data_IF_213797937550
#
_entry.id   IF_213797937550
#
_cell.length_a   1.000
_cell.length_b   1.000
_cell.length_c   1.000
_cell.angle_alpha   90.00
_cell.angle_beta   90.00
_cell.angle_gamma   90.00
#
_symmetry.space_group_name_H-M   'P 1'
#
loop_
_entity.id
_entity.type
_entity.pdbx_description
1 polymer ?
#
# COMPACT_ATOMS: atom_id res chain seq x y z
N UNK A 1 1.09 4.89 29.83
CA UNK A 1 1.87 3.93 29.21
C UNK A 1 0.80 4.34 27.76
N UNK A 2 1.92 3.60 26.57
CA UNK A 2 1.24 4.35 25.01
C UNK A 2 0.46 2.91 24.28
N UNK A 3 -0.41 4.16 23.67
CA UNK A 3 -1.55 3.53 23.43
C UNK A 3 -0.79 2.15 22.17
N UNK A 4 -1.87 1.19 22.70
CA UNK A 4 -1.94 0.07 21.21
C UNK A 4 -2.36 0.25 20.30
N UNK A 5 -2.18 0.25 19.04
CA UNK A 5 -2.82 -0.29 17.62
C UNK A 5 -2.25 -1.10 17.00
N UNK A 6 -3.57 -2.13 16.35
CA UNK A 6 -3.56 -3.51 16.38
C UNK A 6 -3.13 -3.20 14.35
N UNK A 7 -2.30 -3.65 14.17
CA UNK A 7 -2.01 -3.05 12.46
C UNK A 7 -2.50 -4.48 11.99
N UNK A 8 -3.91 -4.70 10.97
CA UNK A 8 -4.34 -5.60 10.44
C UNK A 8 -3.67 -6.12 9.23
N UNK A 9 -2.98 -7.07 9.10
CA UNK A 9 -2.35 -7.30 8.01
C UNK A 9 -1.81 -9.03 8.27
N UNK A 10 -2.05 -9.77 6.81
CA UNK A 10 -1.47 -11.64 7.04
C UNK A 10 -0.11 -11.12 6.39
N UNK A 11 0.18 -10.16 5.18
CA UNK A 11 1.75 -9.93 4.91
C UNK A 11 2.63 -9.49 5.61
N UNK A 12 3.87 -10.51 5.38
CA UNK A 12 4.70 -10.06 6.52
C UNK A 12 5.65 -9.13 5.93
N UNK A 13 6.31 -9.02 4.52
CA UNK A 13 6.89 -7.71 4.14
C UNK A 13 6.35 -6.51 4.11
N UNK A 14 5.10 -6.42 4.12
CA UNK A 14 4.64 -5.17 4.28
C UNK A 14 4.45 -4.98 5.61
N UNK A 15 4.68 -5.90 7.38
CA UNK A 15 4.84 -5.54 8.39
C UNK A 15 6.51 -5.17 8.09
N UNK A 16 7.27 -5.81 7.83
CA UNK A 16 8.58 -5.62 7.83
C UNK A 16 9.14 -4.32 7.33
N UNK A 17 8.17 -3.55 6.02
CA UNK A 17 8.24 -2.26 5.33
C UNK A 17 7.88 -1.27 6.47
N UNK A 18 6.62 -1.59 7.06
CA UNK A 18 5.91 -0.42 7.90
C UNK A 18 6.90 -0.31 9.17
N UNK A 19 7.15 -1.54 10.01
CA UNK A 19 7.91 -1.18 10.81
C UNK A 19 8.91 -0.97 10.58
N UNK A 20 10.14 -0.85 9.49
CA UNK A 20 11.09 -0.23 9.39
C UNK A 20 10.84 1.35 9.44
N UNK A 21 9.68 1.80 7.95
CA UNK A 21 9.30 3.30 7.89
C UNK A 21 8.99 3.84 9.29
N UNK A 22 8.05 3.52 9.97
CA UNK A 22 7.72 3.98 11.21
C UNK A 22 9.17 4.30 12.36
N UNK A 23 9.84 3.03 12.31
CA UNK A 23 11.11 3.17 13.40
C UNK A 23 10.83 3.44 14.95
N UNK A 24 11.74 3.71 15.64
CA UNK A 24 11.56 3.78 16.97
C UNK A 24 10.70 4.71 17.61
N UNK A 25 10.49 5.86 16.73
CA UNK A 25 10.29 7.18 17.20
C UNK A 25 8.15 6.98 16.82
N UNK A 26 7.52 6.34 17.27
CA UNK A 26 5.83 6.35 17.11
C UNK A 26 5.67 6.58 18.82
N UNK A 27 4.45 7.53 19.06
CA UNK A 27 3.67 7.60 20.58
C UNK A 27 2.74 5.87 20.48
N UNK A 28 2.77 5.14 19.93
CA UNK A 28 1.94 3.61 20.12
C UNK A 28 2.73 3.11 20.08
N UNK A 29 2.25 1.80 20.23
CA UNK A 29 2.43 0.27 20.06
C UNK A 29 2.16 -0.38 19.08
N UNK A 30 2.57 -0.34 17.67
CA UNK A 30 2.18 -1.29 16.60
C UNK A 30 1.97 -3.47 17.04
N UNK A 31 0.91 -3.21 16.90
CA UNK A 31 0.80 -4.71 17.33
C UNK A 31 0.04 -5.50 16.27
N UNK A 32 1.10 -6.18 15.25
CA UNK A 32 0.27 -7.40 13.93
C UNK A 32 -0.31 -8.18 14.77
N UNK A 33 -1.93 -8.13 13.95
CA UNK A 33 -3.04 -9.03 14.31
C UNK A 33 -3.09 -9.91 12.77
N UNK A 34 -2.85 -11.13 12.64
CA UNK A 34 -3.64 -11.59 11.29
C UNK A 34 -4.95 -11.59 11.23
N UNK A 35 -6.04 -10.86 10.63
CA UNK A 35 -7.28 -10.69 10.44
C UNK A 35 -7.80 -11.57 8.98
N UNK A 36 -8.81 -12.49 8.77
CA UNK A 36 -9.20 -12.41 7.26
C UNK A 36 -10.33 -11.35 7.07
N UNK A 37 -9.77 -10.50 6.23
CA UNK A 37 -10.90 -9.33 5.97
C UNK A 37 -11.19 -9.89 4.58
N UNK A 38 -12.44 -9.38 4.12
CA UNK A 38 -12.80 -9.30 2.66
C UNK A 38 -12.51 -8.65 1.82
N UNK A 39 -12.30 -9.05 0.81
CA UNK A 39 -11.26 -7.83 -0.26
C UNK A 39 -12.61 -7.66 -1.34
N UNK A 40 -12.75 -6.23 -0.50
CA UNK A 40 -14.38 -5.54 -1.31
C UNK A 40 -13.79 -5.52 -2.87
N UNK A 41 -14.58 -4.88 -3.60
CA UNK A 41 -14.99 -4.72 -4.59
C UNK A 41 -15.80 -3.30 -4.87
N UNK A 42 -14.74 -2.07 -5.94
CA UNK A 42 -15.29 -0.73 -5.52
C UNK A 42 -14.31 0.34 -5.88
N UNK A 43 -14.54 1.80 -5.14
CA UNK A 43 -13.64 2.32 -5.21
C UNK A 43 -12.53 2.56 -4.18
N UNK A 44 -11.38 2.85 -4.38
CA UNK A 44 -9.84 2.55 -3.24
C UNK A 44 -10.36 3.18 -1.81
N UNK A 45 -11.03 4.49 -2.19
CA UNK A 45 -11.64 5.25 -0.90
C UNK A 45 -12.37 3.83 0.49
N UNK A 46 -13.60 3.67 -0.19
CA UNK A 46 -14.80 2.63 0.16
C UNK A 46 -14.32 1.36 0.96
N UNK A 47 -13.43 1.16 -0.54
CA UNK A 47 -12.41 -0.63 0.07
C UNK A 47 -11.97 -0.28 1.43
N UNK A 48 -10.79 1.01 1.46
CA UNK A 48 -9.99 1.29 2.47
C UNK A 48 -10.94 1.20 4.18
N UNK A 49 -11.99 2.19 4.02
CA UNK A 49 -12.94 2.33 4.68
C UNK A 49 -13.47 1.55 5.07
N UNK A 50 -14.16 0.44 4.35
CA UNK A 50 -14.96 -0.56 4.97
C UNK A 50 -14.00 -1.80 5.57
N UNK A 51 -12.93 -2.14 5.11
CA UNK A 51 -12.01 -3.26 5.50
C UNK A 51 -11.91 -2.62 6.90
N UNK A 52 -11.38 -1.22 7.06
CA UNK A 52 -11.06 -1.10 8.48
C UNK A 52 -12.01 -0.69 9.61
N UNK A 53 -13.44 -0.40 9.29
CA UNK A 53 -14.57 -0.63 9.54
C UNK A 53 -15.04 -2.11 10.20
N UNK A 54 -14.39 -3.37 9.47
CA UNK A 54 -14.37 -4.66 9.12
C UNK A 54 -13.71 -4.98 10.49
N UNK A 55 -12.62 -4.23 10.73
CA UNK A 55 -11.51 -4.85 11.26
C UNK A 55 -10.96 -4.01 12.05
N UNK A 56 -12.08 -2.74 12.60
CA UNK A 56 -12.30 -2.36 14.17
C UNK A 56 -13.36 -3.04 14.58
N UNK A 57 -14.56 -3.80 14.42
CA UNK A 57 -15.44 -4.50 14.61
C UNK A 57 -15.07 -5.38 15.86
N UNK A 58 -13.78 -6.79 14.70
CA UNK A 58 -13.59 -7.75 14.99
C UNK A 58 -12.39 -7.65 15.69
N UNK A 59 -11.40 -6.44 16.00
CA UNK A 59 -10.64 -6.06 16.63
C UNK A 59 -11.06 -5.59 18.25
N UNK A 60 -12.51 -4.44 18.28
CA UNK A 60 -13.00 -3.98 19.26
C UNK A 60 -12.28 -3.19 20.00
N UNK A 61 -11.38 -2.49 18.89
CA UNK A 61 -10.62 -1.14 19.09
C UNK A 61 -9.61 -0.22 18.33
N UNK A 62 -8.75 0.01 18.81
CA UNK A 62 -7.84 0.78 17.90
C UNK A 62 -7.12 -0.11 16.36
N UNK A 63 -7.36 0.01 15.43
CA UNK A 63 -6.83 -0.69 14.35
C UNK A 63 -6.42 0.36 13.10
N UNK A 64 -5.35 -0.07 12.26
CA UNK A 64 -4.94 0.38 11.32
C UNK A 64 -5.15 -1.22 10.23
N UNK A 65 -5.12 -1.03 9.38
CA UNK A 65 -5.12 -1.55 7.73
C UNK A 65 -4.41 -1.02 6.71
N UNK A 66 -3.97 -1.51 6.16
CA UNK A 66 -3.19 -1.29 4.31
C UNK A 66 -3.47 -2.10 3.43
N UNK A 67 -3.97 -1.13 2.65
CA UNK A 67 -4.13 -1.33 1.24
C UNK A 67 -3.41 -0.58 -0.46
N UNK A 68 -3.29 -1.46 -1.04
CA UNK A 68 -2.07 -0.93 -1.90
C UNK A 68 -2.33 -1.06 -3.62
N UNK A 69 -2.65 -0.20 -4.28
CA UNK A 69 -2.69 -0.07 -6.01
C UNK A 69 -1.83 0.04 -6.66
N UNK A 70 -1.91 -0.45 -8.04
CA UNK A 70 -1.31 -0.45 -8.95
C UNK A 70 -2.62 0.11 -10.42
N UNK A 71 -2.15 1.57 -10.21
CA UNK A 71 -3.71 1.71 -11.46
C UNK A 71 -2.74 2.40 -12.80
N UNK A 72 -2.81 1.92 -13.46
CA UNK A 72 -2.94 2.63 -15.58
C UNK A 72 -3.37 3.53 -15.76
N UNK A 73 -2.60 4.61 -16.39
CA UNK A 73 -3.05 5.63 -16.40
C UNK A 73 -4.40 5.04 -18.25
N UNK A 74 -3.63 4.43 -18.78
CA UNK A 74 -4.68 3.74 -19.61
C UNK A 74 -5.91 3.38 -19.68
N UNK A 75 -5.99 2.43 -18.85
CA UNK A 75 -7.25 2.05 -18.03
C UNK A 75 -7.97 1.93 -17.35
N UNK A 76 -7.44 3.74 -16.82
CA UNK A 76 -8.40 4.69 -16.13
C UNK A 76 -7.87 4.00 -14.68
N UNK A 77 -6.74 3.70 -14.25
CA UNK A 77 -6.84 3.50 -12.99
C UNK A 77 -7.15 2.31 -12.63
N UNK A 78 -7.64 0.66 -13.41
CA UNK A 78 -7.26 -0.14 -13.40
C UNK A 78 -5.69 -0.81 -13.83
N UNK A 79 -5.04 -2.03 -12.80
CA UNK A 79 -6.26 -2.84 -11.96
C UNK A 79 -6.40 -2.67 -10.81
N UNK A 80 -5.40 -1.22 -10.24
CA UNK A 80 -6.13 -0.51 -9.09
C UNK A 80 -6.09 -1.65 -8.01
N UNK A 81 -7.02 -1.39 -7.02
CA UNK A 81 -7.31 -2.48 -6.02
C UNK A 81 -7.21 -3.66 -6.41
N UNK A 82 -7.50 -4.51 -7.63
CA UNK A 82 -7.56 -5.57 -8.04
C UNK A 82 -6.03 -5.99 -8.75
N UNK A 83 -5.04 -5.20 -8.17
CA UNK A 83 -3.29 -5.61 -8.68
C UNK A 83 -3.51 -7.17 -7.98
N UNK A 84 -3.60 -7.20 -6.80
CA UNK A 84 -3.37 -8.78 -6.40
C UNK A 84 -3.51 -10.18 -7.51
N UNK A 85 -4.96 -10.05 -7.85
CA UNK A 85 -5.79 -11.08 -8.84
C UNK A 85 -5.01 -11.25 -10.07
N UNK A 86 -4.30 -9.61 -10.62
CA UNK A 86 -3.51 -9.87 -12.01
C UNK A 86 -2.33 -10.05 -11.91
N UNK A 87 -1.75 -9.81 -11.05
CA UNK A 87 -0.49 -10.05 -10.66
C UNK A 87 -0.56 -11.06 -10.63
N UNK A 88 -1.12 -11.96 -9.54
CA UNK A 88 -1.04 -13.48 -9.60
C UNK A 88 -1.36 -14.38 -10.93
N UNK A 89 -2.31 -13.80 -11.94
CA UNK A 89 -2.40 -14.57 -13.16
C UNK A 89 -1.66 -14.20 -14.14
N UNK A 90 -1.20 -13.37 -14.35
CA UNK A 90 -0.05 -12.55 -15.20
C UNK A 90 1.13 -12.65 -14.89
N UNK A 91 1.76 -12.30 -13.52
CA UNK A 91 2.90 -12.31 -13.30
C UNK A 91 3.09 -10.62 -13.47
N UNK A 92 4.80 -10.17 -13.15
CA UNK A 92 5.25 -8.56 -14.25
C UNK A 92 4.79 -8.82 -15.55
N UNK A 93 5.11 -9.94 -16.26
CA UNK A 93 5.20 -9.40 -17.49
C UNK A 93 4.00 -9.55 -18.33
N UNK A 94 2.78 -10.40 -17.60
CA UNK A 94 1.72 -9.76 -18.30
C UNK A 94 0.72 -8.51 -18.00
N UNK A 95 1.30 -8.35 -16.30
CA UNK A 95 0.78 -7.01 -16.53
C UNK A 95 1.57 -5.46 -17.35
N UNK A 96 3.02 -6.03 -18.00
CA UNK A 96 3.17 -5.23 -18.82
C UNK A 96 2.17 -5.26 -20.02
N UNK A 97 2.39 -6.68 -20.59
CA UNK A 97 1.97 -6.95 -22.12
C UNK A 97 0.39 -6.52 -21.59
N UNK A 98 -0.88 -6.20 -21.12
CA UNK A 98 -2.11 -5.84 -20.89
C UNK A 98 -1.83 -4.10 -21.34
N UNK A 99 -0.58 -3.47 -21.39
CA UNK A 99 -0.74 -2.17 -21.96
C UNK A 99 0.01 -2.26 -23.28
N UNK A 100 -0.04 -3.16 -24.15
CA UNK A 100 0.85 -3.20 -25.78
C UNK A 100 0.18 -2.66 -26.46
N UNK A 101 -1.98 -2.45 -26.65
CA UNK A 101 -2.27 -1.71 -27.11
C UNK A 101 -2.23 -0.38 -26.98
N UNK A 102 -1.69 0.35 -25.88
CA UNK A 102 -1.99 1.67 -25.40
C UNK A 102 -0.26 2.16 -25.70
N UNK A 103 -0.19 3.61 -26.16
CA UNK A 103 0.75 4.08 -26.33
C UNK A 103 1.01 4.59 -25.08
N UNK A 104 -0.02 5.00 -23.88
CA UNK A 104 0.46 5.53 -22.79
C UNK A 104 0.76 4.61 -21.61
N UNK A 105 1.99 4.31 -21.31
CA UNK A 105 2.24 3.51 -20.14
C UNK A 105 2.49 3.90 -18.63
N UNK A 106 1.72 5.37 -18.94
CA UNK A 106 2.00 5.49 -17.24
C UNK A 106 1.14 5.11 -16.24
N UNK A 107 1.45 4.92 -15.15
CA UNK A 107 0.99 4.31 -13.83
C UNK A 107 0.98 5.54 -12.69
N UNK A 108 0.46 4.73 -11.62
CA UNK A 108 0.18 5.27 -10.40
C UNK A 108 0.34 4.26 -9.19
N UNK A 109 1.42 4.16 -8.25
CA UNK A 109 1.55 3.15 -7.30
C UNK A 109 0.74 4.13 -6.10
N UNK A 110 -0.04 3.25 -5.21
CA UNK A 110 -1.28 3.54 -4.47
C UNK A 110 -0.88 2.86 -2.61
N UNK A 111 -0.56 3.34 -2.01
CA UNK A 111 -0.53 3.08 -0.74
C UNK A 111 -1.74 3.77 0.10
N UNK A 112 -2.65 3.11 0.87
CA UNK A 112 -3.82 4.10 1.82
C UNK A 112 -3.64 3.19 2.95
N UNK A 113 -3.32 3.64 4.45
CA UNK A 113 -3.46 3.30 5.90
C UNK A 113 -4.86 4.00 5.89
N UNK A 114 -5.83 3.09 6.63
CA UNK A 114 -6.97 3.55 7.06
C UNK A 114 -6.89 3.09 8.76
N UNK A 115 -6.85 4.19 9.74
CA UNK A 115 -6.86 4.00 10.87
C UNK A 115 -8.43 4.47 11.28
N UNK A 116 -8.88 3.42 12.45
CA UNK A 116 -10.50 3.69 12.91
C UNK A 116 -9.55 3.66 14.63
N UNK A 117 -10.05 4.37 15.85
CA UNK A 117 -10.23 4.48 17.19
C UNK A 117 -11.02 3.37 17.75
N UNK A 118 -12.36 3.19 16.93
CA UNK A 118 -12.90 1.95 17.85
C UNK A 118 -14.06 1.48 16.76
N UNK A 119 -14.87 0.96 16.63
CA UNK A 119 -15.69 0.01 15.33
C UNK A 119 -16.77 1.11 14.90
N UNK A 120 -16.89 2.53 15.97
CA UNK A 120 -18.14 3.42 15.39
C UNK A 120 -17.55 4.65 15.05
N UNK A 121 -15.98 4.61 15.49
CA UNK A 121 -15.25 6.07 14.80
C UNK A 121 -15.52 5.96 13.26
N UNK A 122 -15.16 7.31 12.99
CA UNK A 122 -14.84 7.64 11.50
C UNK A 122 -13.41 6.76 11.37
N UNK A 123 -13.19 6.76 10.06
CA UNK A 123 -12.13 6.29 9.98
C UNK A 123 -11.03 7.29 8.82
N UNK A 124 -10.00 7.11 9.21
CA UNK A 124 -9.17 8.15 8.55
C UNK A 124 -8.27 7.48 7.28
N UNK A 125 -7.83 8.42 6.26
CA UNK A 125 -7.12 7.76 5.46
C UNK A 125 -5.95 8.32 5.40
N UNK A 126 -4.77 8.02 5.17
CA UNK A 126 -3.25 8.43 5.08
C UNK A 126 -3.11 8.06 3.55
N UNK A 127 -2.82 8.24 2.60
CA UNK A 127 -2.88 7.91 1.00
C UNK A 127 -1.41 8.48 0.58
N UNK A 128 -0.56 7.71 0.29
CA UNK A 128 0.88 8.08 -0.70
C UNK A 128 0.49 7.69 -1.74
N UNK A 129 1.55 7.96 -2.81
CA UNK A 129 2.07 7.98 -4.11
C UNK A 129 2.84 8.20 -5.00
N UNK A 130 2.77 7.07 -5.71
CA UNK A 130 4.44 7.17 -6.77
C UNK A 130 4.21 7.30 -7.95
N UNK A 131 4.28 8.17 -8.96
CA UNK A 131 3.97 8.25 -10.36
C UNK A 131 4.96 7.80 -10.79
N UNK A 132 4.89 6.90 -11.76
CA UNK A 132 5.45 5.82 -12.84
C UNK A 132 5.50 5.67 -13.78
N UNK A 133 5.89 4.56 -14.81
CA UNK A 133 6.03 3.75 -15.99
C UNK A 133 5.79 2.20 -15.79
N UNK A 134 4.72 1.86 -16.55
CA UNK A 134 4.88 -0.30 -16.50
C UNK A 134 5.94 -0.01 -17.96
N UNK A 135 6.77 -0.91 -17.45
CA UNK A 135 7.76 -1.51 -18.15
C UNK A 135 8.25 -2.51 -18.16
N UNK A 136 8.37 -3.42 -19.50
CA UNK A 136 9.13 -4.59 -19.59
C UNK A 136 9.73 -5.20 -18.41
N UNK A 137 9.58 -6.09 -17.45
CA UNK A 137 9.97 -6.63 -15.84
C UNK A 137 11.36 -6.63 -15.97
N UNK A 138 12.32 -6.29 -14.49
CA UNK A 138 13.56 -5.93 -14.28
C UNK A 138 13.85 -5.99 -13.18
N UNK A 139 14.96 -6.32 -13.08
CA UNK A 139 15.72 -6.87 -11.48
C UNK A 139 14.78 -8.66 -10.72
N UNK A 140 15.07 -8.72 -9.42
CA UNK A 140 14.21 -9.50 -8.73
C UNK A 140 12.93 -9.85 -8.54
N UNK A 141 12.58 -10.97 -8.88
CA UNK A 141 10.82 -10.94 -8.45
C UNK A 141 10.52 -11.36 -7.06
N UNK A 142 11.00 -11.11 -6.37
CA UNK A 142 10.45 -11.65 -4.95
C UNK A 142 9.09 -10.66 -4.61
N UNK A 143 9.08 -9.32 -4.85
CA UNK A 143 8.66 -8.85 -4.68
C UNK A 143 7.30 -8.07 -5.39
N UNK A 144 6.06 -8.78 -5.54
CA UNK A 144 4.85 -7.95 -6.18
C UNK A 144 5.07 -7.74 -7.44
N UNK A 145 4.45 -6.28 -7.76
CA UNK A 145 4.70 -5.92 -9.38
C UNK A 145 5.77 -4.96 -9.36
N UNK A 146 6.76 -4.83 -8.00
CA UNK A 146 8.20 -3.83 -8.54
C UNK A 146 9.11 -3.80 -9.62
N UNK A 147 8.88 -5.39 -10.18
CA UNK A 147 9.70 -5.37 -11.43
C UNK A 147 9.13 -4.94 -12.99
N UNK A 148 8.09 -4.08 -12.98
CA UNK A 148 7.23 -3.85 -13.44
C UNK A 148 6.98 -2.37 -13.85
N UNK A 149 7.84 -1.81 -12.40
CA UNK A 149 6.89 0.03 -12.53
C UNK A 149 8.46 0.50 -12.29
N UNK A 150 8.54 1.16 -12.85
CA UNK A 150 9.79 2.87 -13.22
C UNK A 150 9.10 3.62 -12.62
N UNK A 151 9.57 3.88 -11.23
CA UNK A 151 9.12 5.33 -10.76
C UNK A 151 9.52 6.77 -11.43
N UNK A 152 8.86 7.41 -11.93
CA UNK A 152 9.60 9.18 -12.76
C UNK A 152 10.67 9.36 -11.64
N UNK A 153 11.89 9.67 -12.39
CA UNK A 153 12.88 10.25 -11.52
C UNK A 153 14.20 9.39 -11.72
N UNK A 154 13.58 8.41 -12.42
CA UNK A 154 14.62 7.02 -11.81
C UNK A 154 15.09 6.10 -13.16
N UNK A 155 15.47 5.29 -13.54
CA UNK A 155 16.54 4.58 -14.48
C UNK A 155 16.47 2.79 -13.97
N UNK A 156 15.76 2.92 -12.73
CA UNK A 156 15.58 1.65 -12.69
C UNK A 156 14.44 1.06 -11.87
N UNK A 157 13.83 -0.13 -11.56
CA UNK A 157 12.49 -0.37 -11.55
C UNK A 157 12.70 -0.75 -9.71
N UNK A 158 11.39 -0.58 -9.30
CA UNK A 158 11.34 -0.70 -7.57
C UNK A 158 12.10 -1.90 -7.44
N UNK A 159 12.64 -2.77 -8.26
CA UNK A 159 12.96 -3.82 -8.04
C UNK A 159 14.42 -4.20 -7.92
N UNK A 160 14.87 -3.16 -9.26
CA UNK A 160 16.05 -2.77 -9.20
C UNK A 160 16.75 -2.00 -8.14
N UNK A 161 16.12 -1.36 -7.36
CA UNK A 161 16.54 -0.27 -6.08
C UNK A 161 16.97 -0.78 -5.06
N UNK A 162 17.83 -0.46 -4.46
CA UNK A 162 18.44 -0.42 -2.81
C UNK A 162 16.95 -0.44 -2.05
N UNK A 163 16.53 -1.38 -0.75
CA UNK A 163 15.30 -0.90 0.22
C UNK A 163 15.36 0.09 0.38
N UNK A 164 16.43 0.84 0.84
CA UNK A 164 16.72 2.32 1.65
C UNK A 164 16.37 3.16 0.45
N UNK A 165 16.85 3.10 -1.05
CA UNK A 165 16.74 4.34 -1.88
C UNK A 165 14.46 4.42 -2.64
N UNK A 166 14.12 2.66 -2.16
CA UNK A 166 12.89 2.75 -2.16
C UNK A 166 12.25 3.12 -1.72
N UNK A 167 12.67 2.96 -0.08
CA UNK A 167 11.60 4.11 0.86
C UNK A 167 11.68 4.81 0.64
N UNK A 168 12.84 5.88 0.56
CA UNK A 168 13.22 7.29 0.46
C UNK A 168 11.46 7.75 -0.63
N UNK A 169 11.26 6.89 -1.64
CA UNK A 169 10.09 7.88 -2.85
C UNK A 169 9.02 6.76 -2.49
N UNK A 170 8.52 5.74 -2.03
CA UNK A 170 7.67 4.96 -2.51
C UNK A 170 6.35 5.49 -1.76
N UNK A 171 5.49 5.01 -2.70
CA UNK A 171 4.15 4.88 -1.93
C UNK A 171 4.03 5.25 -0.87
N UNK A 172 4.12 3.40 0.11
CA UNK A 172 4.16 3.34 1.43
C UNK A 172 4.08 4.20 2.03
N UNK A 173 5.69 4.70 1.50
CA UNK A 173 6.70 5.28 2.87
C UNK A 173 5.66 6.49 3.29
N UNK A 174 5.71 7.47 1.95
CA UNK A 174 4.78 8.36 1.76
C UNK A 174 3.31 8.35 2.53
N UNK A 175 2.68 7.41 3.04
CA UNK A 175 1.44 7.05 3.49
C UNK A 175 2.01 6.87 4.86
N UNK A 176 2.90 5.85 5.10
CA UNK A 176 3.41 5.88 6.52
C UNK A 176 3.78 7.00 7.06
N UNK A 177 4.37 8.35 6.49
CA UNK A 177 4.84 9.13 6.84
C UNK A 177 3.45 10.21 7.32
N UNK A 178 2.65 10.48 6.43
CA UNK A 178 1.36 11.02 7.16
C UNK A 178 0.72 10.57 8.44
N UNK A 179 0.72 9.11 8.44
CA UNK A 179 -0.23 8.20 9.83
C UNK A 179 1.12 8.94 11.09
N UNK A 180 2.36 9.17 10.80
CA UNK A 180 3.34 9.38 11.71
C UNK A 180 2.75 10.88 12.20
N UNK A 181 2.85 11.77 11.24
CA UNK A 181 2.76 12.74 11.25
C UNK A 181 1.55 13.24 11.96
N UNK A 182 0.64 12.65 12.26
CA UNK A 182 -0.88 12.43 12.60
C UNK A 182 -0.87 12.35 13.68
N UNK A 183 0.03 11.17 14.68
CA UNK A 183 0.11 10.98 15.67
C UNK A 183 0.69 11.69 16.77
N UNK A 184 1.41 12.23 16.06
CA UNK A 184 3.02 13.63 16.62
C UNK A 184 2.11 14.48 17.07
N UNK A 185 0.96 14.82 16.09
CA UNK A 185 0.20 16.40 16.52
C UNK A 185 -0.40 15.90 17.22
N UNK A 186 -1.13 14.41 17.85
CA UNK A 186 -1.79 14.06 18.75
C UNK A 186 -1.52 14.26 20.33
N UNK A 187 0.47 14.67 20.08
CA UNK A 187 0.69 14.94 21.42
C UNK A 187 0.48 15.92 22.46
#
# INVERSE_FOLDING_TARGET
MAKQIVFVTGNAKKLEEVVKILGETIPFQLINRKVDLPELQGEYEDICIKKCKEAARIVEGPVIVEDTCLGFTALKGLPGPYIKWFLDKLGPDGLHQMLAGWEDKSATAMCTFAYAESPTSDVLLFRGETKGTIVSPRGPRDFGWDPCFLPEGYNQTYAEMPKSQKNEISHRSKAVLKLKEYFDNKR
#
